data_IF_737724808429
#
_entry.id   IF_737724808429
#
_cell.length_a   1.000
_cell.length_b   1.000
_cell.length_c   1.000
_cell.angle_alpha   90.00
_cell.angle_beta   90.00
_cell.angle_gamma   90.00
#
_symmetry.space_group_name_H-M   'P 1'
#
loop_
_entity.id
_entity.type
_entity.pdbx_description
1 polymer ?
#
# COMPACT_ATOMS: atom_id res chain seq x y z
N UNK A 1 -7.56 -22.89 -11.72
CA UNK A 1 -7.42 -21.81 -11.04
C UNK A 1 -6.45 -20.87 -10.93
N UNK A 2 -5.21 -21.35 -11.97
CA UNK A 2 -4.37 -19.91 -12.08
C UNK A 2 -5.15 -18.81 -13.39
N UNK A 3 -6.46 -18.87 -14.29
CA UNK A 3 -6.55 -17.93 -14.73
C UNK A 3 -7.73 -16.96 -14.05
N UNK A 4 -8.24 -17.03 -12.87
CA UNK A 4 -8.30 -16.49 -11.79
C UNK A 4 -7.29 -15.42 -11.71
N UNK A 5 -6.29 -15.76 -11.13
CA UNK A 5 -5.25 -14.91 -10.89
C UNK A 5 -4.76 -13.69 -11.71
N UNK A 6 -5.07 -14.36 -13.23
CA UNK A 6 -4.33 -13.65 -14.40
C UNK A 6 -5.33 -12.14 -14.58
N UNK A 7 -6.71 -12.76 -14.79
CA UNK A 7 -7.50 -11.87 -14.89
C UNK A 7 -7.81 -11.13 -13.48
N UNK A 8 -7.29 -11.62 -12.31
CA UNK A 8 -7.20 -10.51 -11.30
C UNK A 8 -5.95 -9.51 -11.73
N UNK A 9 -4.64 -9.71 -11.82
CA UNK A 9 -3.92 -9.25 -12.08
C UNK A 9 -3.92 -8.21 -13.02
N UNK A 10 -4.70 -8.70 -14.81
CA UNK A 10 -5.12 -8.19 -15.77
C UNK A 10 -5.95 -6.41 -15.19
N UNK A 11 -6.94 -6.78 -14.80
CA UNK A 11 -7.44 -5.74 -13.67
C UNK A 11 -6.86 -4.80 -12.71
N UNK A 12 -6.00 -5.23 -11.97
CA UNK A 12 -5.27 -4.44 -11.09
C UNK A 12 -4.44 -3.79 -11.94
N UNK A 13 -3.71 -4.39 -12.83
CA UNK A 13 -2.98 -3.68 -14.07
C UNK A 13 -3.48 -2.37 -14.34
N UNK A 14 -4.46 -2.91 -15.06
CA UNK A 14 -5.28 -1.91 -15.87
C UNK A 14 -6.03 -0.85 -15.07
N UNK A 15 -6.74 -1.18 -13.43
CA UNK A 15 -6.86 0.03 -12.80
C UNK A 15 -5.61 0.99 -12.16
N UNK A 16 -4.48 0.51 -12.31
CA UNK A 16 -2.82 0.60 -12.10
C UNK A 16 -2.82 1.73 -13.09
N UNK A 17 -2.63 1.45 -14.53
CA UNK A 17 -2.05 2.01 -15.29
C UNK A 17 -2.92 3.15 -15.48
N UNK A 18 -4.44 3.32 -15.53
CA UNK A 18 -5.00 4.62 -15.58
C UNK A 18 -4.61 5.39 -14.38
N UNK A 19 -4.73 5.25 -13.31
CA UNK A 19 -4.34 6.12 -11.91
C UNK A 19 -2.90 6.01 -11.39
N UNK A 20 -1.55 6.42 -11.87
CA UNK A 20 -0.67 6.18 -12.09
C UNK A 20 -0.50 6.53 -10.27
N UNK A 21 -1.09 7.61 -9.65
CA UNK A 21 -0.62 7.80 -8.35
C UNK A 21 -1.32 6.77 -7.56
N UNK A 22 -2.21 5.58 -7.46
CA UNK A 22 -2.87 4.76 -6.80
C UNK A 22 -2.30 3.94 -5.81
N UNK A 23 -0.96 3.45 -6.06
CA UNK A 23 -0.27 2.59 -5.00
C UNK A 23 0.43 3.49 -4.14
N UNK A 24 1.24 4.81 -4.55
CA UNK A 24 1.54 5.80 -3.73
C UNK A 24 0.35 5.59 -2.66
N UNK A 25 -0.70 6.48 -3.22
CA UNK A 25 -1.71 6.57 -2.52
C UNK A 25 -2.19 5.10 -1.23
N UNK A 26 -2.25 3.81 -1.73
CA UNK A 26 -2.45 3.01 -0.56
C UNK A 26 -0.91 2.90 0.15
N UNK A 27 -0.08 2.96 0.26
CA UNK A 27 1.07 3.41 1.12
C UNK A 27 0.90 4.44 1.82
N UNK A 28 0.70 5.71 1.46
CA UNK A 28 0.08 6.89 2.58
C UNK A 28 -1.46 6.32 3.23
N UNK A 29 -2.30 5.50 2.95
CA UNK A 29 -3.26 4.97 3.66
C UNK A 29 -2.40 4.52 4.51
N UNK A 30 -1.92 2.90 4.22
CA UNK A 30 -0.77 2.42 5.15
C UNK A 30 -0.24 3.20 6.40
N UNK A 31 0.07 4.57 5.99
CA UNK A 31 1.30 5.40 6.82
C UNK A 31 -0.13 6.10 8.04
N UNK A 32 -1.04 6.78 7.32
CA UNK A 32 -2.25 7.31 8.14
C UNK A 32 -3.19 6.31 9.33
N UNK A 33 -3.35 4.93 8.70
CA UNK A 33 -3.55 3.47 9.55
C UNK A 33 -2.34 4.04 10.52
N UNK A 34 -1.09 3.87 10.43
CA UNK A 34 -0.37 3.36 11.31
C UNK A 34 -0.21 4.29 12.26
N UNK A 35 -0.23 5.90 11.79
CA UNK A 35 -0.39 6.77 12.74
C UNK A 35 -1.90 7.18 13.84
N UNK A 36 -3.32 6.33 13.42
CA UNK A 36 -4.22 5.96 14.11
C UNK A 36 -3.77 5.01 14.79
N UNK A 37 -3.73 4.18 14.51
CA UNK A 37 -2.72 3.25 15.92
C UNK A 37 -1.75 3.68 16.91
N UNK A 38 -0.91 4.55 16.77
CA UNK A 38 -0.07 5.32 17.33
C UNK A 38 -0.73 5.96 17.90
N UNK A 39 -2.06 6.74 18.08
CA UNK A 39 -3.24 7.24 18.56
C UNK A 39 -3.73 6.46 20.15
N UNK A 40 -3.73 5.20 19.54
CA UNK A 40 -4.40 3.94 20.54
C UNK A 40 -3.69 3.60 20.88
N UNK A 41 -2.63 3.74 21.64
CA UNK A 41 -0.93 2.54 22.53
C UNK A 41 -1.99 1.76 23.37
N UNK A 42 -2.87 1.36 23.40
CA UNK A 42 -3.95 0.50 23.81
C UNK A 42 -3.99 -1.26 22.96
N UNK A 43 -3.53 -0.81 21.70
CA UNK A 43 -3.24 -1.88 21.10
C UNK A 43 -1.67 -2.21 20.66
N UNK A 44 -0.95 -1.99 21.59
CA UNK A 44 0.44 -2.57 22.19
C UNK A 44 1.39 -3.13 20.85
N UNK A 45 1.92 -4.47 20.92
CA UNK A 45 2.73 -4.79 19.55
C UNK A 45 3.02 -3.91 18.68
N UNK A 46 1.39 -3.84 18.19
CA UNK A 46 1.20 -3.37 16.91
C UNK A 46 1.66 -1.95 16.50
N UNK A 47 1.76 -1.18 17.53
CA UNK A 47 1.74 0.31 17.92
C UNK A 47 3.26 0.29 17.95
N UNK A 48 3.76 -0.13 18.92
CA UNK A 48 4.96 -0.29 19.24
C UNK A 48 6.16 -0.16 18.28
N UNK A 49 5.66 -1.84 17.05
CA UNK A 49 6.39 -2.25 16.22
C UNK A 49 6.15 -1.21 14.57
N UNK A 50 5.55 -0.54 14.34
CA UNK A 50 5.83 0.54 13.74
C UNK A 50 5.47 -0.44 11.98
N UNK A 51 4.97 -1.52 12.15
CA UNK A 51 4.83 -2.48 11.16
C UNK A 51 4.07 -1.78 9.76
N UNK A 52 2.90 -1.04 10.34
CA UNK A 52 2.51 -0.67 9.45
C UNK A 52 2.93 0.78 8.30
N UNK A 53 4.01 1.35 9.65
CA UNK A 53 4.61 2.38 8.59
C UNK A 53 5.53 2.09 7.98
N UNK A 54 6.21 0.83 7.89
CA UNK A 54 7.51 0.06 7.04
C UNK A 54 6.58 -0.22 6.15
N UNK A 55 5.85 -1.32 6.05
CA UNK A 55 4.61 -1.48 4.58
C UNK A 55 4.33 -0.36 3.83
N UNK A 56 3.43 0.56 4.55
CA UNK A 56 3.18 1.96 4.17
C UNK A 56 4.36 2.57 3.30
N UNK A 57 5.58 2.91 3.67
CA UNK A 57 6.62 3.45 3.07
C UNK A 57 7.36 2.81 1.70
N UNK A 58 7.16 1.48 1.89
CA UNK A 58 7.97 0.40 0.75
C UNK A 58 7.07 0.45 -0.20
N UNK A 59 5.64 0.25 -0.10
CA UNK A 59 4.52 0.36 -0.77
C UNK A 59 4.58 1.74 -1.45
N UNK A 60 5.11 3.49 -0.90
CA UNK A 60 4.63 4.05 -1.45
C UNK A 60 5.52 4.41 -2.38
N UNK A 61 6.82 4.23 -1.63
CA UNK A 61 8.03 4.03 -2.76
C UNK A 61 8.20 3.33 -3.53
N UNK A 62 7.71 2.02 -4.14
CA UNK A 62 7.57 0.92 -4.81
C UNK A 62 6.45 1.47 -5.81
N UNK A 63 5.04 2.50 -5.44
CA UNK A 63 4.15 2.88 -6.07
C UNK A 63 4.70 4.40 -6.81
N UNK A 64 5.47 5.02 -6.18
CA UNK A 64 6.15 5.98 -6.75
C UNK A 64 7.09 5.57 -8.16
N UNK A 65 8.17 4.77 -7.89
CA UNK A 65 8.76 4.06 -9.13
C UNK A 65 8.16 3.91 -10.16
N UNK A 66 6.93 3.02 -9.67
CA UNK A 66 5.78 2.55 -11.16
C UNK A 66 5.16 3.69 -11.54
N UNK A 67 5.12 4.36 -10.87
CA UNK A 67 4.02 5.81 -11.69
C UNK A 67 5.72 6.51 -12.57
N UNK A 68 6.54 6.34 -12.09
CA UNK A 68 7.74 6.71 -12.82
C UNK A 68 8.30 6.11 -14.43
N UNK A 69 8.19 4.78 -13.99
CA UNK A 69 8.59 4.13 -14.64
C UNK A 69 7.09 3.38 -15.70
N UNK A 70 5.98 3.85 -16.40
CA UNK A 70 5.08 3.84 -16.78
C UNK A 70 4.81 5.29 -17.83
#
# INVERSE_FOLDING_TARGET
>A
MLVKINQLIDVLSEFFAQRKGLIPLIGLAFVVVNLIFQIFPQLGWLASSDLFLHLGVILAIIGFMLAWAL
#
